data_IF_245869067088
#
_entry.id   IF_245869067088
#
_cell.length_a   1.000
_cell.length_b   1.000
_cell.length_c   1.000
_cell.angle_alpha   90.00
_cell.angle_beta   90.00
_cell.angle_gamma   90.00
#
_symmetry.space_group_name_H-M   'P 1'
#
loop_
_entity.id
_entity.type
_entity.pdbx_description
1 polymer ?
#
# COMPACT_ATOMS: atom_id res chain seq x y z
N UNK A 1 -12.62 -9.80 48.41
CA UNK A 1 -14.25 -10.75 48.32
C UNK A 1 -14.64 -9.90 47.62
N UNK A 2 -15.28 -10.55 46.47
CA UNK A 2 -16.68 -9.61 45.57
C UNK A 2 -17.50 -8.92 46.77
N UNK A 3 -18.67 -8.59 47.02
CA UNK A 3 -19.51 -7.97 48.11
C UNK A 3 -20.90 -9.31 47.58
N UNK A 4 -20.86 -10.06 46.34
CA UNK A 4 -21.30 -10.79 46.30
C UNK A 4 -20.74 -12.42 46.77
N UNK A 5 -19.69 -12.56 46.89
CA UNK A 5 -19.24 -14.00 47.77
C UNK A 5 -19.44 -13.72 49.15
N UNK A 6 -19.30 -12.54 49.42
CA UNK A 6 -19.73 -12.44 50.94
C UNK A 6 -21.24 -12.55 51.17
N UNK A 7 -22.11 -12.03 50.57
CA UNK A 7 -23.69 -12.26 50.72
C UNK A 7 -24.14 -13.67 50.84
N UNK A 8 -23.47 -14.68 50.09
CA UNK A 8 -23.41 -15.64 49.33
C UNK A 8 -22.99 -16.43 50.93
N UNK A 9 -21.86 -16.46 51.22
CA UNK A 9 -21.18 -17.11 52.76
C UNK A 9 -22.40 -16.75 53.78
N UNK A 10 -22.70 -15.53 54.10
CA UNK A 10 -24.05 -15.09 55.36
C UNK A 10 -25.01 -15.82 54.88
N UNK A 11 -25.65 -16.03 53.98
CA UNK A 11 -26.68 -17.26 53.41
C UNK A 11 -26.62 -18.30 53.73
N UNK A 12 -25.80 -18.94 53.39
CA UNK A 12 -25.17 -20.55 53.67
C UNK A 12 -25.04 -20.34 55.06
N UNK A 13 -24.38 -19.84 55.88
CA UNK A 13 -24.44 -19.70 57.19
C UNK A 13 -25.84 -19.54 57.91
N UNK A 14 -26.59 -18.92 57.51
CA UNK A 14 -28.01 -18.12 58.54
C UNK A 14 -29.08 -19.70 57.84
N UNK A 15 -28.83 -20.43 56.56
CA UNK A 15 -29.27 -21.37 56.05
C UNK A 15 -28.54 -23.01 56.10
N UNK A 16 -28.35 -23.74 57.10
CA UNK A 16 -27.87 -24.84 56.87
C UNK A 16 -28.85 -25.87 56.75
N UNK A 17 -28.07 -26.24 55.19
CA UNK A 17 -29.25 -27.53 54.22
C UNK A 17 -30.03 -27.29 52.95
N UNK A 18 -29.69 -25.65 52.58
CA UNK A 18 -30.33 -24.96 51.42
C UNK A 18 -29.38 -24.26 50.94
N UNK A 19 -27.97 -24.70 50.04
CA UNK A 19 -27.06 -24.19 50.05
C UNK A 19 -27.45 -22.99 48.76
N UNK A 20 -27.20 -22.06 49.13
CA UNK A 20 -27.88 -20.43 47.63
C UNK A 20 -26.97 -21.10 46.62
N UNK A 21 -27.50 -20.70 45.64
CA UNK A 21 -27.10 -20.80 44.47
C UNK A 21 -25.47 -20.38 44.03
N UNK A 22 -24.35 -20.90 43.92
CA UNK A 22 -22.77 -20.16 44.09
C UNK A 22 -22.64 -19.17 42.77
N UNK A 23 -22.09 -17.96 43.49
CA UNK A 23 -21.89 -16.78 42.16
C UNK A 23 -20.67 -17.37 41.65
N UNK A 24 -21.14 -17.05 40.02
CA UNK A 24 -20.79 -17.47 38.75
C UNK A 24 -19.28 -17.39 38.27
N UNK A 25 -18.12 -18.59 38.54
CA UNK A 25 -16.86 -18.63 38.54
C UNK A 25 -16.30 -17.21 37.18
N UNK A 26 -15.95 -16.30 37.97
CA UNK A 26 -15.30 -15.00 37.28
C UNK A 26 -13.95 -15.35 36.25
N UNK A 27 -13.45 -16.88 36.50
CA UNK A 27 -12.80 -17.53 34.98
C UNK A 27 -13.01 -17.73 34.11
N UNK A 28 -14.29 -18.23 33.74
CA UNK A 28 -15.22 -18.35 32.65
C UNK A 28 -15.38 -17.17 31.96
N UNK A 29 -15.43 -16.18 32.32
CA UNK A 29 -16.01 -14.51 32.24
C UNK A 29 -14.79 -14.34 31.64
N UNK A 30 -13.75 -13.92 31.85
CA UNK A 30 -12.37 -13.57 31.64
C UNK A 30 -12.15 -14.18 29.98
N UNK A 31 -12.36 -15.62 30.57
CA UNK A 31 -12.04 -16.77 29.27
C UNK A 31 -12.96 -16.57 28.08
N UNK A 32 -14.20 -16.15 28.19
CA UNK A 32 -14.91 -15.66 27.14
C UNK A 32 -14.69 -14.13 26.65
N UNK A 33 -14.19 -13.49 27.08
CA UNK A 33 -13.96 -12.27 27.12
C UNK A 33 -12.59 -12.26 26.08
N UNK A 34 -11.49 -12.68 26.87
CA UNK A 34 -10.13 -12.58 25.99
C UNK A 34 -10.26 -13.70 24.44
N UNK A 35 -11.56 -14.95 24.21
CA UNK A 35 -11.64 -15.38 23.16
C UNK A 35 -12.26 -14.75 22.31
N UNK A 36 -12.99 -13.84 22.57
CA UNK A 36 -13.97 -12.69 21.77
C UNK A 36 -12.37 -11.58 20.94
N UNK A 37 -11.76 -11.36 22.11
CA UNK A 37 -10.33 -10.47 21.30
C UNK A 37 -9.50 -11.05 20.54
N UNK A 38 -9.15 -12.50 20.90
CA UNK A 38 -8.26 -13.54 20.29
C UNK A 38 -9.24 -13.61 18.90
N UNK A 39 -10.13 -13.81 18.78
CA UNK A 39 -10.97 -13.71 17.37
C UNK A 39 -11.43 -12.98 16.78
N UNK A 40 -11.32 -11.74 17.43
CA UNK A 40 -11.22 -9.97 16.44
C UNK A 40 -10.12 -10.09 16.02
N UNK A 41 -8.75 -10.19 16.71
CA UNK A 41 -7.64 -10.13 16.05
C UNK A 41 -6.97 -11.59 15.24
N UNK A 42 -7.75 -12.53 15.24
CA UNK A 42 -7.27 -13.22 14.02
C UNK A 42 -8.27 -13.33 12.98
N UNK A 43 -9.21 -12.06 13.10
CA UNK A 43 -10.44 -11.59 12.08
C UNK A 43 -9.68 -10.85 11.19
N UNK A 44 -8.29 -9.60 11.84
CA UNK A 44 -8.20 -8.58 11.06
C UNK A 44 -7.14 -9.37 11.21
N UNK A 45 -5.69 -10.08 11.45
CA UNK A 45 -4.84 -10.59 10.69
C UNK A 45 -5.00 -11.34 9.15
N UNK A 46 -6.18 -12.08 9.17
CA UNK A 46 -6.62 -12.63 8.22
C UNK A 46 -6.78 -11.73 6.86
N UNK A 47 -8.15 -10.59 7.44
CA UNK A 47 -8.36 -9.57 6.11
C UNK A 47 -6.77 -9.06 6.44
N UNK A 48 -5.75 -8.53 6.73
CA UNK A 48 -4.47 -8.45 6.48
C UNK A 48 -3.84 -9.13 5.48
N UNK A 49 -3.95 -10.36 5.82
CA UNK A 49 -3.35 -11.36 4.75
C UNK A 49 -3.99 -10.90 3.33
N UNK A 50 -4.77 -11.15 3.19
CA UNK A 50 -6.41 -11.21 2.02
C UNK A 50 -5.60 -9.89 1.30
N UNK A 51 -5.38 -8.81 2.02
CA UNK A 51 -5.26 -7.83 1.47
C UNK A 51 -3.66 -7.63 0.82
N UNK A 52 -3.10 -8.26 1.73
CA UNK A 52 -1.48 -8.25 0.39
C UNK A 52 -1.73 -9.34 -0.14
N UNK A 53 -2.23 -10.60 -0.26
CA UNK A 53 -2.38 -11.16 -1.20
C UNK A 53 -2.90 -10.62 -2.45
N UNK A 54 -4.33 -9.90 -2.40
CA UNK A 54 -4.23 -8.93 -3.28
C UNK A 54 -3.45 -8.08 -3.76
N UNK A 55 -2.76 -7.28 -2.71
CA UNK A 55 -1.65 -6.53 -3.61
C UNK A 55 -0.32 -6.45 -4.09
N UNK A 56 -0.14 -7.98 -4.08
CA UNK A 56 0.77 -8.45 -5.03
C UNK A 56 0.25 -9.31 -6.02
N UNK A 57 -0.95 -9.32 -6.10
CA UNK A 57 -1.92 -9.60 -7.64
C UNK A 57 -1.83 -8.71 -8.40
N UNK A 58 -0.80 -8.83 -9.76
CA UNK A 58 -0.98 -7.62 -10.61
C UNK A 58 -2.42 -7.38 -11.54
N UNK A 59 -3.42 -8.50 -11.83
CA UNK A 59 -4.56 -8.27 -11.82
C UNK A 59 -5.51 -7.24 -11.00
N UNK A 60 -5.26 -7.41 -9.80
CA UNK A 60 -5.83 -6.65 -8.93
C UNK A 60 -5.99 -5.49 -8.99
N UNK A 61 -4.49 -5.08 -9.70
CA UNK A 61 -4.29 -3.59 -10.08
C UNK A 61 -4.89 -3.24 -11.07
N UNK A 62 -5.18 -3.43 -12.32
CA UNK A 62 -5.95 -3.49 -13.50
C UNK A 62 -7.26 -3.05 -13.04
N UNK A 63 -8.12 -3.64 -12.32
CA UNK A 63 -9.26 -4.08 -12.52
C UNK A 63 -9.36 -2.88 -11.07
N UNK A 64 -8.51 -2.57 -10.30
CA UNK A 64 -8.65 -1.48 -9.56
C UNK A 64 -8.70 0.27 -10.49
N UNK A 65 -8.05 -0.01 -11.02
CA UNK A 65 -7.67 1.46 -11.89
C UNK A 65 -8.88 1.69 -13.03
N UNK A 66 -9.15 0.48 -13.57
CA UNK A 66 -10.75 0.60 -14.20
C UNK A 66 -11.52 1.18 -13.45
N UNK A 67 -12.28 0.58 -12.68
CA UNK A 67 -12.83 0.96 -11.34
C UNK A 67 -13.24 2.29 -10.87
N UNK A 68 -11.90 2.52 -10.87
CA UNK A 68 -11.59 4.33 -10.16
C UNK A 68 -11.91 5.03 -11.08
N UNK A 69 -10.90 4.68 -12.28
CA UNK A 69 -11.31 5.66 -13.23
C UNK A 69 -13.07 5.81 -14.12
N UNK A 70 -13.31 4.18 -13.66
CA UNK A 70 -14.82 4.23 -14.51
C UNK A 70 -16.02 5.32 -13.24
N UNK A 71 -15.55 5.12 -11.44
CA UNK A 71 -16.02 6.28 -10.88
C UNK A 71 -15.80 7.44 -10.98
N UNK A 72 -14.80 7.87 -11.17
CA UNK A 72 -13.80 9.15 -11.71
C UNK A 72 -14.73 10.34 -12.68
N UNK A 73 -14.76 9.21 -13.51
CA UNK A 73 -15.68 9.61 -15.23
C UNK A 73 -17.43 10.01 -14.84
N UNK A 74 -18.17 9.12 -13.97
CA UNK A 74 -18.99 9.47 -13.50
C UNK A 74 -19.31 10.64 -12.87
N UNK A 75 -18.24 11.03 -11.30
CA UNK A 75 -18.03 12.17 -10.65
C UNK A 75 -17.92 12.97 -11.18
N UNK A 76 -17.45 13.14 -12.66
CA UNK A 76 -16.67 13.77 -13.77
C UNK A 76 -15.66 14.93 -12.66
N UNK A 77 -14.83 14.01 -12.16
CA UNK A 77 -13.50 14.26 -11.67
C UNK A 77 -12.24 13.35 -12.20
N UNK A 78 -12.52 13.38 -13.57
CA UNK A 78 -11.66 12.63 -14.13
C UNK A 78 -10.86 13.76 -15.05
N UNK A 79 -9.52 14.23 -14.00
CA UNK A 79 -8.66 15.14 -14.96
C UNK A 79 -8.28 14.65 -16.56
N UNK A 80 -8.21 15.07 -17.57
CA UNK A 80 -8.16 14.52 -18.39
C UNK A 80 -6.28 14.14 -18.65
N UNK A 81 -6.62 13.02 -18.89
CA UNK A 81 -4.55 12.25 -18.73
C UNK A 81 -3.93 13.03 -19.27
N UNK A 82 -3.29 14.41 -18.85
CA UNK A 82 -2.31 15.01 -19.83
C UNK A 82 -1.26 13.90 -20.32
N UNK A 83 -1.40 13.78 -21.72
CA UNK A 83 -0.55 13.41 -22.11
C UNK A 83 0.69 14.29 -21.57
N UNK A 84 1.56 13.01 -20.55
CA UNK A 84 2.91 12.82 -20.81
C UNK A 84 3.44 13.16 -21.67
N UNK A 85 3.71 13.53 -22.50
CA UNK A 85 4.64 13.48 -23.86
C UNK A 85 5.99 14.05 -23.00
N UNK A 86 6.60 13.30 -23.13
CA UNK A 86 7.88 13.15 -22.53
C UNK A 86 8.25 14.39 -23.18
N UNK A 87 9.01 15.31 -22.77
CA UNK A 87 9.39 16.23 -23.62
C UNK A 87 10.34 16.13 -24.30
N UNK A 88 10.35 15.79 -25.53
CA UNK A 88 11.84 16.05 -26.19
C UNK A 88 13.15 16.56 -25.36
N UNK A 89 14.02 16.14 -24.76
CA UNK A 89 15.00 17.57 -24.19
C UNK A 89 15.41 17.85 -25.36
N UNK A 90 15.32 18.96 -25.07
CA UNK A 90 15.32 20.40 -25.57
C UNK A 90 17.60 20.59 -25.54
N UNK A 91 17.43 19.83 -26.73
CA UNK A 91 18.89 19.82 -26.98
C UNK A 91 19.44 21.23 -27.79
N UNK A 92 20.16 21.83 -27.02
CA UNK A 92 21.03 23.80 -27.11
C UNK A 92 21.04 23.54 -28.63
N UNK A 93 20.71 24.20 -29.42
CA UNK A 93 21.47 24.33 -30.67
C UNK A 93 22.53 25.40 -30.67
N UNK A 94 23.60 24.99 -30.01
CA UNK A 94 24.92 25.88 -29.80
C UNK A 94 25.26 24.90 -31.80
N UNK A 95 25.35 25.94 -32.09
CA UNK A 95 25.90 25.44 -34.08
C UNK A 95 27.37 24.98 -33.73
N UNK A 96 28.26 24.28 -33.37
CA UNK A 96 29.68 23.72 -33.31
C UNK A 96 30.49 24.31 -34.55
N UNK A 97 31.06 25.06 -34.67
CA UNK A 97 31.99 25.38 -36.08
C UNK A 97 32.61 23.97 -36.71
N UNK A 98 32.38 23.79 -37.65
CA UNK A 98 32.79 22.53 -38.82
C UNK A 98 34.78 22.31 -38.31
N UNK A 99 35.46 22.98 -38.36
CA UNK A 99 36.72 22.58 -37.33
C UNK A 99 36.67 22.22 -36.36
N UNK A 100 35.97 22.36 -35.71
CA UNK A 100 35.95 21.47 -34.07
C UNK A 100 35.73 19.58 -34.57
N UNK A 101 34.98 19.86 -35.25
CA UNK A 101 34.29 18.22 -35.40
C UNK A 101 35.19 17.59 -36.52
N UNK A 102 35.91 17.94 -37.19
CA UNK A 102 37.10 17.55 -37.89
C UNK A 102 38.30 16.60 -37.23
N UNK A 103 38.29 15.26 -37.53
CA UNK A 103 39.03 14.44 -36.74
C UNK A 103 40.47 14.35 -37.43
N UNK A 104 41.79 15.02 -37.08
CA UNK A 104 42.84 15.03 -37.83
C UNK A 104 43.53 13.54 -38.51
N UNK A 105 43.54 13.62 -39.51
CA UNK A 105 43.42 12.37 -40.09
C UNK A 105 42.36 11.41 -40.96
N UNK A 106 41.16 11.39 -40.79
CA UNK A 106 40.24 10.54 -41.22
C UNK A 106 38.80 11.66 -41.77
N UNK A 107 38.65 11.93 -42.73
CA UNK A 107 37.32 12.44 -43.30
C UNK A 107 35.81 11.52 -43.67
N UNK A 108 35.85 11.11 -42.59
CA UNK A 108 34.43 10.30 -42.74
C UNK A 108 32.97 11.51 -42.86
N UNK A 109 32.75 11.83 -43.79
CA UNK A 109 31.89 13.32 -43.77
C UNK A 109 30.58 12.33 -43.08
N UNK A 110 30.19 11.46 -42.66
CA UNK A 110 28.56 11.05 -42.38
C UNK A 110 29.16 11.37 -40.94
N UNK A 111 29.87 11.24 -40.01
CA UNK A 111 30.22 11.35 -38.49
C UNK A 111 30.52 12.46 -38.28
N UNK A 112 31.02 13.64 -39.14
CA UNK A 112 30.72 15.27 -39.05
C UNK A 112 29.63 15.59 -39.19
N UNK A 113 28.85 15.53 -40.06
CA UNK A 113 27.53 15.64 -39.85
C UNK A 113 26.43 16.07 -39.06
N UNK A 114 27.00 14.30 -38.36
CA UNK A 114 25.92 14.33 -37.16
C UNK A 114 26.52 15.25 -35.70
N UNK A 115 28.17 15.29 -36.14
CA UNK A 115 28.70 16.13 -34.72
C UNK A 115 28.29 17.45 -34.78
N UNK A 116 27.90 18.54 -36.41
CA UNK A 116 27.62 19.35 -36.49
C UNK A 116 26.36 19.82 -36.18
N UNK A 117 25.40 18.58 -36.29
CA UNK A 117 24.12 19.00 -35.76
C UNK A 117 24.06 18.34 -34.42
N UNK A 118 24.92 17.88 -33.72
CA UNK A 118 25.07 17.85 -32.22
C UNK A 118 24.24 16.36 -31.68
N UNK A 119 24.58 15.27 -32.92
CA UNK A 119 23.36 14.33 -32.77
C UNK A 119 24.67 13.01 -31.43
N UNK A 120 26.11 13.51 -31.69
CA UNK A 120 26.26 12.71 -30.54
C UNK A 120 27.59 13.48 -29.74
N UNK A 121 28.32 13.06 -28.95
CA UNK A 121 29.16 13.80 -27.51
C UNK A 121 30.35 13.04 -28.18
N UNK A 122 31.22 13.80 -28.36
CA UNK A 122 32.79 13.53 -28.91
C UNK A 122 33.22 12.66 -28.24
N UNK A 123 33.26 10.91 -28.57
CA UNK A 123 33.84 10.22 -27.86
C UNK A 123 34.81 9.57 -28.59
N UNK A 124 36.17 10.58 -28.73
CA UNK A 124 37.35 9.74 -29.05
C UNK A 124 37.43 8.56 -28.15
#
# INVERSE_FOLDING_TARGET
MAEKDRDWYWQNLKNPGQPGEPPPRRRQWYLRRAFKHLLQLALLVALAIGAGALWQNPASHQWGEARWHALLGRLGLERPADKVTAQPMKYTDSSRSLAECIKPGNLIDDEVRACVKGQRVKTW
#
